data_IF_936446420850
#
_entry.id   IF_936446420850
#
_cell.length_a   1.000
_cell.length_b   1.000
_cell.length_c   1.000
_cell.angle_alpha   90.00
_cell.angle_beta   90.00
_cell.angle_gamma   90.00
#
_symmetry.space_group_name_H-M   'P 1'
#
loop_
_entity.id
_entity.type
_entity.pdbx_description
1 polymer ?
#
# COMPACT_ATOMS: atom_id res chain seq x y z
N UNK A 1 -48.43 46.83 -67.91
CA UNK A 1 -47.39 47.15 -67.91
C UNK A 1 -46.83 47.18 -66.43
N UNK A 2 -47.01 45.89 -65.56
CA UNK A 2 -47.09 45.95 -64.26
C UNK A 2 -45.53 45.69 -64.22
N UNK A 3 -44.98 46.21 -63.14
CA UNK A 3 -43.41 45.79 -62.78
C UNK A 3 -43.84 44.80 -61.82
N UNK A 4 -42.89 43.59 -61.67
CA UNK A 4 -43.08 42.25 -60.77
C UNK A 4 -41.91 43.23 -59.54
N UNK A 5 -42.63 43.20 -58.09
CA UNK A 5 -42.27 43.21 -57.06
C UNK A 5 -41.20 42.41 -57.18
N UNK A 6 -39.79 42.64 -56.84
CA UNK A 6 -38.91 42.17 -56.22
C UNK A 6 -39.14 41.83 -55.19
N UNK A 7 -38.96 39.69 -54.47
CA UNK A 7 -39.17 39.64 -53.42
C UNK A 7 -37.51 39.94 -52.97
N UNK A 8 -37.40 40.54 -51.63
CA UNK A 8 -36.15 40.68 -51.33
C UNK A 8 -35.78 38.82 -50.70
N UNK A 9 -35.59 38.45 -50.69
CA UNK A 9 -34.86 37.31 -50.02
C UNK A 9 -33.76 37.72 -48.80
N UNK A 10 -33.99 38.08 -47.39
CA UNK A 10 -33.48 38.28 -46.49
C UNK A 10 -32.42 36.88 -46.07
N UNK A 11 -31.22 36.89 -46.71
CA UNK A 11 -30.15 36.13 -45.73
C UNK A 11 -29.76 35.91 -44.57
N UNK A 12 -30.46 34.82 -43.48
CA UNK A 12 -30.13 35.02 -42.19
C UNK A 12 -28.57 35.49 -41.92
N UNK A 13 -28.29 36.68 -41.38
CA UNK A 13 -26.83 36.83 -41.22
C UNK A 13 -26.70 35.60 -39.84
N UNK A 14 -25.58 34.79 -39.70
CA UNK A 14 -25.81 33.98 -38.63
C UNK A 14 -24.79 34.69 -38.17
N UNK A 15 -24.96 34.54 -36.81
CA UNK A 15 -24.24 35.97 -35.89
C UNK A 15 -22.63 35.61 -35.68
N UNK A 16 -22.04 36.31 -35.97
CA UNK A 16 -20.47 35.89 -35.74
C UNK A 16 -20.10 35.46 -34.60
N UNK A 17 -20.77 36.12 -33.58
CA UNK A 17 -20.49 36.02 -32.01
C UNK A 17 -20.29 34.26 -31.48
N UNK A 18 -21.29 33.56 -32.12
CA UNK A 18 -21.27 32.16 -31.62
C UNK A 18 -20.38 31.59 -32.09
N UNK A 19 -19.90 31.42 -33.21
CA UNK A 19 -18.47 30.92 -34.31
C UNK A 19 -17.56 31.24 -33.42
N UNK A 20 -17.28 32.04 -33.05
CA UNK A 20 -15.63 32.78 -32.41
C UNK A 20 -15.57 32.44 -30.81
N UNK A 21 -16.90 31.78 -29.98
CA UNK A 21 -17.07 31.49 -29.04
C UNK A 21 -16.30 29.97 -28.77
N UNK A 22 -16.89 29.29 -29.69
CA UNK A 22 -17.07 27.52 -29.44
C UNK A 22 -15.59 27.75 -29.78
N UNK A 23 -14.96 27.97 -30.82
CA UNK A 23 -13.55 28.07 -31.69
C UNK A 23 -12.51 28.55 -30.50
N UNK A 24 -12.76 29.29 -29.53
CA UNK A 24 -11.64 29.81 -28.68
C UNK A 24 -12.29 28.44 -27.33
N UNK A 25 -13.21 28.07 -27.20
CA UNK A 25 -13.28 27.30 -26.39
C UNK A 25 -12.40 25.72 -27.06
N UNK A 26 -12.92 25.24 -28.04
CA UNK A 26 -11.66 24.06 -28.71
C UNK A 26 -10.03 24.45 -28.48
N UNK A 27 -9.96 25.94 -28.60
CA UNK A 27 -8.23 26.16 -28.70
C UNK A 27 -7.85 25.66 -26.86
N UNK A 28 -8.61 26.56 -26.17
CA UNK A 28 -8.14 26.32 -24.73
C UNK A 28 -8.05 25.10 -24.19
N UNK A 29 -9.01 23.87 -24.55
CA UNK A 29 -9.03 22.61 -24.29
C UNK A 29 -7.86 21.86 -24.84
N UNK A 30 -7.67 22.17 -26.26
CA UNK A 30 -6.37 21.52 -27.00
C UNK A 30 -5.36 22.14 -26.48
N UNK A 31 -4.97 23.16 -25.82
CA UNK A 31 -3.90 24.03 -25.38
C UNK A 31 -3.50 23.22 -23.97
N UNK A 32 -4.83 23.30 -22.93
CA UNK A 32 -4.84 22.58 -21.69
C UNK A 32 -4.57 21.07 -21.45
N UNK A 33 -4.81 20.59 -22.94
CA UNK A 33 -4.67 18.71 -23.20
C UNK A 33 -2.80 18.80 -22.94
N UNK A 34 -2.47 19.58 -24.17
CA UNK A 34 -1.73 19.59 -24.39
C UNK A 34 -0.40 20.07 -23.43
N UNK A 35 -0.93 20.83 -22.76
CA UNK A 35 0.09 21.29 -21.54
C UNK A 35 0.54 20.24 -19.94
N UNK A 36 -0.75 19.30 -19.83
CA UNK A 36 -0.82 18.45 -18.90
C UNK A 36 0.03 17.08 -19.66
N UNK A 37 0.03 17.06 -20.51
CA UNK A 37 0.59 15.71 -21.20
C UNK A 37 2.07 16.33 -21.39
N UNK A 38 2.87 17.14 -21.71
CA UNK A 38 3.83 18.07 -21.55
C UNK A 38 4.54 17.89 -19.90
N UNK A 39 3.66 18.10 -18.86
CA UNK A 39 3.74 17.97 -17.90
C UNK A 39 3.87 16.77 -17.01
N UNK A 40 3.10 15.42 -17.62
CA UNK A 40 3.27 14.20 -17.24
C UNK A 40 4.53 13.71 -17.92
N UNK A 41 5.03 14.06 -18.95
CA UNK A 41 6.75 13.40 -19.88
C UNK A 41 7.35 14.19 -18.90
N UNK A 42 7.69 15.32 -18.48
CA UNK A 42 8.55 16.09 -17.82
C UNK A 42 8.63 15.03 -16.14
N UNK A 43 7.42 14.98 -15.55
CA UNK A 43 7.35 14.09 -14.26
C UNK A 43 8.34 12.50 -14.67
N UNK A 44 7.59 12.50 -15.98
CA UNK A 44 8.39 10.76 -15.68
C UNK A 44 9.97 10.84 -16.25
N UNK A 45 10.21 12.10 -17.11
CA UNK A 45 11.88 11.94 -17.61
C UNK A 45 12.59 11.92 -15.84
N UNK A 46 11.86 13.15 -15.35
CA UNK A 46 12.63 13.41 -13.89
C UNK A 46 12.82 12.27 -13.07
N UNK A 47 11.62 11.36 -12.97
CA UNK A 47 11.47 10.32 -12.28
C UNK A 47 12.48 9.16 -12.85
N UNK A 48 12.64 8.54 -14.58
CA UNK A 48 13.61 7.97 -15.03
C UNK A 48 14.95 8.08 -15.02
N UNK A 49 15.30 9.23 -14.38
CA UNK A 49 17.03 10.14 -14.23
C UNK A 49 17.32 8.60 -13.50
N UNK A 50 19.13 7.78 -14.19
CA UNK A 50 19.39 6.93 -13.12
C UNK A 50 19.57 7.31 -11.71
N UNK A 51 19.82 8.45 -11.60
CA UNK A 51 20.34 8.92 -9.88
C UNK A 51 19.21 8.51 -9.31
N UNK A 52 18.14 9.06 -10.02
CA UNK A 52 16.71 9.01 -9.35
C UNK A 52 16.64 7.40 -9.03
N UNK A 53 16.83 6.35 -9.76
CA UNK A 53 16.53 5.25 -9.93
C UNK A 53 17.37 4.30 -9.07
N UNK A 54 18.35 4.56 -8.80
CA UNK A 54 19.80 4.27 -8.17
C UNK A 54 19.63 4.35 -6.70
N UNK A 55 18.94 6.14 -5.98
CA UNK A 55 18.60 6.55 -4.92
C UNK A 55 17.44 5.88 -4.30
N UNK A 56 16.52 5.67 -5.12
CA UNK A 56 15.67 4.51 -4.63
C UNK A 56 15.63 3.25 -4.23
N UNK A 57 17.04 2.75 -5.30
CA UNK A 57 16.90 0.99 -4.99
C UNK A 57 17.67 1.28 -3.67
N UNK A 58 19.08 2.29 -3.18
CA UNK A 58 19.47 2.17 -2.06
C UNK A 58 18.51 2.28 -1.15
N UNK A 59 17.33 3.12 -1.02
CA UNK A 59 16.63 3.18 0.11
C UNK A 59 15.43 2.14 -0.07
N UNK A 60 15.63 1.48 -1.07
CA UNK A 60 14.42 -0.04 -0.98
C UNK A 60 15.42 -0.45 0.01
N UNK A 61 17.25 -0.82 -0.41
CA UNK A 61 17.61 -2.26 0.29
C UNK A 61 17.68 -1.55 1.40
N UNK A 62 18.37 0.05 2.25
CA UNK A 62 18.00 -0.03 3.40
C UNK A 62 17.12 -0.13 4.22
N UNK A 63 15.54 -0.49 3.48
CA UNK A 63 14.45 -0.38 4.50
C UNK A 63 14.44 -1.68 4.87
N UNK A 64 14.75 -2.68 3.79
CA UNK A 64 14.67 -4.14 3.59
C UNK A 64 15.61 -4.67 4.80
N UNK A 65 17.04 -4.13 4.66
CA UNK A 65 17.92 -4.61 5.96
C UNK A 65 17.11 -4.50 7.86
N UNK A 66 16.67 -2.96 7.39
CA UNK A 66 16.12 -2.90 9.07
C UNK A 66 15.20 -3.46 9.34
N UNK A 67 14.49 -3.70 8.03
CA UNK A 67 13.07 -5.02 8.73
C UNK A 67 13.99 -5.95 8.93
N UNK A 68 15.04 -6.50 8.14
CA UNK A 68 15.27 -8.01 7.96
C UNK A 68 15.65 -8.00 9.87
N UNK A 69 16.69 -6.96 10.09
CA UNK A 69 17.09 -6.92 11.46
C UNK A 69 16.29 -6.58 12.41
N UNK A 70 15.04 -5.94 12.45
CA UNK A 70 14.08 -5.95 12.91
C UNK A 70 13.14 -7.34 13.50
N UNK A 71 13.59 -8.17 12.16
CA UNK A 71 12.72 -8.87 12.32
C UNK A 71 13.25 -10.77 13.18
N UNK A 72 14.69 -10.30 13.19
CA UNK A 72 16.01 -11.15 13.77
C UNK A 72 15.52 -10.91 15.42
N UNK A 73 15.79 -9.38 15.87
CA UNK A 73 15.99 -9.01 16.84
C UNK A 73 14.03 -9.67 17.41
N UNK A 74 13.02 -9.51 16.65
CA UNK A 74 11.95 -9.95 17.32
C UNK A 74 12.23 -11.37 17.92
N UNK A 75 12.75 -12.24 16.65
CA UNK A 75 12.73 -13.38 17.32
C UNK A 75 13.67 -13.72 18.04
N UNK A 76 14.86 -12.95 18.18
CA UNK A 76 15.56 -13.20 19.46
C UNK A 76 15.04 -13.02 20.58
N UNK A 77 13.81 -12.03 20.88
CA UNK A 77 13.68 -11.73 22.08
C UNK A 77 12.51 -12.64 22.13
N UNK A 78 11.69 -13.30 21.14
CA UNK A 78 10.68 -14.18 21.77
C UNK A 78 11.36 -15.32 21.72
N UNK A 79 12.59 -15.92 21.30
CA UNK A 79 13.29 -17.33 21.87
C UNK A 79 13.90 -17.19 23.71
N UNK A 80 14.17 -15.66 23.76
CA UNK A 80 14.49 -15.65 25.01
C UNK A 80 13.95 -15.25 26.20
N UNK A 81 12.63 -15.04 26.05
CA UNK A 81 11.22 -15.03 27.30
C UNK A 81 10.52 -15.94 26.91
N UNK A 82 9.83 -16.75 27.38
CA UNK A 82 8.96 -17.71 27.35
C UNK A 82 7.71 -17.41 27.83
N UNK A 83 7.20 -16.31 28.73
CA UNK A 83 6.07 -15.74 28.37
C UNK A 83 5.52 -14.26 27.94
N UNK A 84 6.54 -14.16 26.48
CA UNK A 84 5.50 -13.05 25.74
C UNK A 84 4.79 -13.97 24.81
N UNK A 85 3.75 -13.27 24.71
CA UNK A 85 2.54 -14.59 24.12
C UNK A 85 2.86 -14.39 22.41
N UNK A 86 2.96 -15.69 21.77
CA UNK A 86 3.10 -15.94 20.35
C UNK A 86 1.42 -15.67 19.56
N UNK A 87 0.89 -14.92 19.29
CA UNK A 87 0.06 -14.78 18.76
C UNK A 87 -0.32 -15.66 17.31
N UNK A 88 0.98 -15.49 16.30
CA UNK A 88 0.63 -15.85 14.95
C UNK A 88 0.96 -17.57 14.76
N UNK A 89 0.30 -18.18 14.05
CA UNK A 89 1.28 -19.56 14.01
C UNK A 89 2.15 -19.65 13.42
N UNK A 90 2.60 -18.38 12.38
CA UNK A 90 3.92 -18.14 12.24
C UNK A 90 5.11 -18.40 12.88
N UNK A 91 4.63 -18.38 13.96
CA UNK A 91 5.94 -18.31 14.93
C UNK A 91 5.41 -19.50 16.02
N UNK A 92 4.94 -20.40 15.68
CA UNK A 92 4.79 -21.80 16.32
C UNK A 92 5.60 -23.07 16.52
N UNK A 93 6.84 -22.83 15.48
CA UNK A 93 8.26 -23.39 15.84
C UNK A 93 8.78 -22.78 17.26
N UNK A 94 8.68 -21.51 16.97
CA UNK A 94 9.40 -20.89 18.31
C UNK A 94 8.80 -21.22 19.56
N UNK A 95 7.31 -21.80 19.66
CA UNK A 95 6.73 -22.19 20.29
C UNK A 95 7.52 -23.44 21.22
N UNK A 96 7.29 -24.11 19.99
CA UNK A 96 8.23 -25.47 19.78
C UNK A 96 9.36 -25.56 20.83
N UNK A 97 10.66 -24.90 20.16
CA UNK A 97 11.46 -24.77 21.12
C UNK A 97 11.88 -23.99 21.98
N UNK A 98 10.61 -22.96 22.72
CA UNK A 98 10.68 -22.64 23.83
C UNK A 98 10.11 -23.68 24.95
N UNK A 99 9.15 -24.61 24.71
CA UNK A 99 8.80 -25.37 25.58
C UNK A 99 10.12 -26.79 25.84
N UNK A 100 10.80 -27.11 24.93
CA UNK A 100 12.44 -27.64 24.70
C UNK A 100 13.17 -26.90 25.96
N UNK A 101 13.16 -25.41 25.48
CA UNK A 101 14.24 -25.20 26.26
C UNK A 101 14.21 -24.41 27.42
N UNK A 102 13.14 -23.85 27.22
CA UNK A 102 12.42 -23.13 28.85
C UNK A 102 11.39 -24.19 30.03
N UNK A 103 10.95 -24.99 29.44
CA UNK A 103 9.82 -25.96 29.42
C UNK A 103 8.79 -25.30 29.69
N UNK A 104 8.56 -24.05 29.21
CA UNK A 104 6.98 -22.80 29.05
C UNK A 104 7.11 -22.13 27.93
N UNK A 105 5.43 -21.88 27.56
CA UNK A 105 5.90 -21.14 26.47
C UNK A 105 4.66 -20.41 25.99
N UNK A 106 4.45 -19.13 26.28
CA UNK A 106 2.78 -18.57 26.08
C UNK A 106 2.59 -17.66 25.05
N UNK A 107 1.52 -19.08 24.69
CA UNK A 107 1.12 -19.13 22.68
C UNK A 107 -0.46 -18.70 22.86
N UNK A 108 -0.87 -17.68 21.78
CA UNK A 108 -2.62 -17.82 21.61
C UNK A 108 -3.43 -17.05 23.00
N UNK A 109 -2.63 -17.00 23.69
CA UNK A 109 -2.94 -16.12 25.07
C UNK A 109 -2.94 -17.29 26.58
N UNK A 110 -2.35 -18.41 25.93
CA UNK A 110 -2.07 -19.30 26.96
C UNK A 110 -0.90 -19.54 27.72
N UNK A 111 -0.34 -19.91 28.39
CA UNK A 111 1.18 -20.40 28.73
C UNK A 111 1.24 -22.08 29.21
N UNK A 112 1.92 -22.38 28.43
CA UNK A 112 2.10 -24.39 28.29
C UNK A 112 2.52 -24.06 28.88
N UNK A 113 2.90 -24.95 29.79
CA UNK A 113 4.16 -25.90 30.24
C UNK A 113 4.47 -27.75 29.32
N UNK A 114 5.73 -28.05 29.66
CA UNK A 114 6.08 -29.48 29.31
C UNK A 114 6.61 -29.74 30.79
N UNK A 115 5.75 -30.78 31.03
CA UNK A 115 6.33 -32.01 32.28
C UNK A 115 7.74 -32.57 32.35
N UNK A 116 7.48 -33.39 33.32
CA UNK A 116 8.97 -34.40 33.61
C UNK A 116 8.85 -34.73 32.50
N UNK A 117 7.84 -35.90 32.26
CA UNK A 117 7.21 -36.89 31.60
C UNK A 117 7.03 -36.62 30.09
N UNK A 118 7.45 -35.58 29.24
CA UNK A 118 6.71 -35.21 28.53
C UNK A 118 5.33 -34.68 27.66
N UNK A 119 4.87 -34.86 29.00
CA UNK A 119 3.44 -34.22 28.88
C UNK A 119 3.20 -32.80 28.78
N UNK A 120 2.70 -32.42 27.63
CA UNK A 120 1.68 -31.01 27.78
C UNK A 120 0.78 -30.48 28.31
N UNK A 121 0.61 -29.35 29.40
CA UNK A 121 -0.53 -28.75 29.93
C UNK A 121 -0.20 -27.12 30.46
N UNK A 122 -1.22 -26.56 30.70
CA UNK A 122 -1.65 -25.53 31.05
C UNK A 122 -2.52 -25.16 32.05
N UNK A 123 -2.11 -24.52 32.72
CA UNK A 123 -3.02 -23.66 33.87
C UNK A 123 -4.32 -23.10 33.64
N UNK A 124 -5.37 -23.87 34.49
CA UNK A 124 -6.31 -22.88 34.26
C UNK A 124 -6.74 -21.77 35.45
N UNK A 125 -7.59 -20.50 35.09
CA UNK A 125 -7.76 -19.58 36.11
C UNK A 125 -7.86 -20.13 37.68
N UNK A 126 -8.18 -21.90 37.72
CA UNK A 126 -7.94 -22.08 39.74
C UNK A 126 -7.00 -22.65 39.74
N UNK A 127 -5.84 -22.49 38.69
CA UNK A 127 -4.61 -23.29 39.20
C UNK A 127 -4.31 -24.62 39.23
N UNK A 128 -5.36 -25.45 38.78
CA UNK A 128 -5.51 -26.91 38.45
C UNK A 128 -4.81 -26.93 36.70
N UNK A 129 -3.66 -27.94 36.60
CA UNK A 129 -3.50 -28.65 35.34
C UNK A 129 -3.55 -29.14 34.30
N UNK A 130 -4.00 -28.48 33.09
CA UNK A 130 -4.75 -29.06 32.30
C UNK A 130 -4.23 -29.57 31.05
N UNK A 131 -4.36 -30.98 31.19
CA UNK A 131 -3.08 -32.14 30.36
C UNK A 131 -3.52 -31.87 28.74
N UNK A 132 -2.76 -31.62 27.91
CA UNK A 132 -3.41 -31.99 26.51
C UNK A 132 -2.86 -33.23 25.53
#
# INVERSE_FOLDING_TARGET
>A
MELEKGEIIEIPVENPTYFTKAKQQEIGIIIFSSLTVVLLLLVLTIRNKPENVARRKELKEAENERNQEARENYIKNLMADPYINIESDKYFGIHQNRLREHRASAYQGRIYYLGKKGGLYYRSSTGTRIYI
#
